data_IF_811819363806
#
_entry.id   IF_811819363806
#
_cell.length_a   1.000
_cell.length_b   1.000
_cell.length_c   1.000
_cell.angle_alpha   90.00
_cell.angle_beta   90.00
_cell.angle_gamma   90.00
#
_symmetry.space_group_name_H-M   'P 1'
#
loop_
_entity.id
_entity.type
_entity.pdbx_description
1 polymer ?
#
# COMPACT_ATOMS: atom_id res chain seq x y z
N UNK A 1 -68.57 -16.49 -12.46
CA UNK A 1 -68.73 -16.00 -11.93
C UNK A 1 -67.21 -15.66 -11.63
N UNK A 2 -66.30 -14.59 -12.11
CA UNK A 2 -65.47 -14.46 -11.60
C UNK A 2 -64.93 -13.70 -10.35
N UNK A 3 -63.62 -14.22 -9.66
CA UNK A 3 -63.42 -13.01 -8.46
C UNK A 3 -62.37 -12.24 -8.65
N UNK A 4 -62.43 -11.34 -7.76
CA UNK A 4 -62.16 -10.72 -7.42
C UNK A 4 -60.88 -10.11 -7.79
N UNK A 5 -60.23 -9.26 -8.69
CA UNK A 5 -58.60 -8.44 -9.09
C UNK A 5 -58.06 -7.91 -7.67
N UNK A 6 -57.22 -8.67 -7.72
CA UNK A 6 -56.50 -7.43 -6.14
C UNK A 6 -55.58 -6.70 -7.41
N UNK A 7 -55.63 -5.34 -7.08
CA UNK A 7 -54.70 -3.99 -7.47
C UNK A 7 -53.53 -4.27 -6.45
N UNK A 8 -52.11 -4.12 -7.27
CA UNK A 8 -51.13 -4.01 -6.57
C UNK A 8 -50.74 -3.04 -6.25
N UNK A 9 -50.56 -2.68 -4.80
CA UNK A 9 -49.70 -1.70 -3.83
C UNK A 9 -48.96 -0.86 -4.60
N UNK A 10 -49.27 0.86 -4.94
CA UNK A 10 -48.78 1.28 -5.16
C UNK A 10 -47.89 1.87 -4.38
N UNK A 11 -46.75 1.70 -4.50
CA UNK A 11 -45.22 2.03 -4.04
C UNK A 11 -45.32 3.57 -3.79
N UNK A 12 -44.87 4.38 -2.07
CA UNK A 12 -45.17 5.90 -2.05
C UNK A 12 -43.56 6.08 -2.62
N UNK A 13 -43.84 7.94 -3.26
CA UNK A 13 -42.79 7.96 -3.57
C UNK A 13 -41.20 8.35 -2.73
N UNK A 14 -41.27 8.16 -1.52
CA UNK A 14 -40.60 8.18 -0.54
C UNK A 14 -39.97 6.59 -0.60
N UNK A 15 -40.12 5.78 -0.60
CA UNK A 15 -39.59 4.36 -0.46
C UNK A 15 -39.34 4.26 -2.04
N UNK A 16 -39.65 4.93 -3.41
CA UNK A 16 -39.15 4.71 -4.92
C UNK A 16 -37.62 5.46 -4.79
N UNK A 17 -37.95 6.55 -4.09
CA UNK A 17 -36.02 7.02 -4.05
C UNK A 17 -35.21 6.29 -2.66
N UNK A 18 -35.63 5.88 -1.85
CA UNK A 18 -34.54 5.58 -1.45
C UNK A 18 -34.14 3.74 -1.61
N UNK A 19 -35.01 2.97 -2.76
CA UNK A 19 -34.68 2.10 -3.44
C UNK A 19 -34.00 2.35 -4.93
N UNK A 20 -34.21 3.19 -5.17
CA UNK A 20 -33.19 3.83 -6.54
C UNK A 20 -31.80 4.15 -5.77
N UNK A 21 -31.51 4.95 -5.00
CA UNK A 21 -30.31 5.07 -4.48
C UNK A 21 -29.48 4.43 -3.89
N UNK A 22 -30.66 2.94 -3.26
CA UNK A 22 -29.81 1.52 -2.77
C UNK A 22 -29.21 0.91 -4.21
N UNK A 23 -30.09 0.71 -5.51
CA UNK A 23 -29.84 0.18 -6.62
C UNK A 23 -28.36 1.17 -7.23
N UNK A 24 -28.14 2.45 -6.78
CA UNK A 24 -27.51 3.08 -7.26
C UNK A 24 -25.99 2.66 -6.89
N UNK A 25 -26.17 3.00 -5.34
CA UNK A 25 -25.18 2.82 -4.73
C UNK A 25 -24.45 1.02 -4.71
N UNK A 26 -25.42 0.22 -5.00
CA UNK A 26 -24.98 -1.20 -5.19
C UNK A 26 -24.63 -1.20 -6.93
N UNK A 27 -24.78 -0.75 -7.51
CA UNK A 27 -24.11 -0.22 -9.19
C UNK A 27 -22.43 0.29 -9.03
N UNK A 28 -22.98 1.27 -8.67
CA UNK A 28 -21.25 1.81 -7.80
C UNK A 28 -20.40 1.20 -7.28
N UNK A 29 -20.83 0.17 -6.51
CA UNK A 29 -19.83 -0.48 -5.22
C UNK A 29 -19.30 -1.94 -6.33
N UNK A 30 -20.40 -2.12 -7.31
CA UNK A 30 -20.01 -3.48 -8.41
C UNK A 30 -19.39 -3.03 -9.42
N UNK A 31 -19.32 -1.66 -9.98
CA UNK A 31 -18.35 -0.89 -10.49
C UNK A 31 -16.76 -0.43 -9.92
N UNK A 32 -16.33 -0.37 -9.06
CA UNK A 32 -15.46 -0.03 -7.87
C UNK A 32 -14.69 -1.62 -7.75
N UNK A 33 -15.97 -2.54 -7.83
CA UNK A 33 -15.29 -3.91 -7.33
C UNK A 33 -14.60 -4.79 -8.56
N UNK A 34 -15.10 -4.09 -10.12
CA UNK A 34 -14.95 -4.54 -11.16
C UNK A 34 -13.36 -3.84 -11.97
N UNK A 35 -13.38 -2.67 -11.09
CA UNK A 35 -12.08 -1.99 -11.50
C UNK A 35 -10.69 -2.46 -10.64
N UNK A 36 -9.32 -2.70 -11.26
CA UNK A 36 -8.43 -3.43 -10.51
C UNK A 36 -7.72 -2.17 -10.06
N UNK A 37 -7.71 -2.62 -8.41
CA UNK A 37 -6.99 -1.26 -7.63
C UNK A 37 -5.76 -1.08 -8.12
N UNK A 38 -5.58 0.38 -7.95
CA UNK A 38 -4.29 0.73 -8.41
C UNK A 38 -3.10 0.46 -7.61
N UNK A 39 -2.16 0.21 -7.29
CA UNK A 39 -1.56 -0.38 -6.00
C UNK A 39 -0.31 -0.10 -6.52
N UNK A 40 0.88 0.70 -5.20
CA UNK A 40 2.10 1.15 -5.88
C UNK A 40 3.18 0.31 -5.03
N UNK A 41 3.68 -0.65 -5.76
CA UNK A 41 4.89 -0.99 -4.54
C UNK A 41 6.60 -0.45 -4.76
N UNK A 42 6.67 0.02 -3.94
CA UNK A 42 7.83 1.12 -4.06
C UNK A 42 9.02 0.43 -2.82
N UNK A 43 10.15 -0.15 -3.69
CA UNK A 43 11.84 -0.85 -3.04
C UNK A 43 12.13 0.96 -2.88
N UNK A 44 12.37 0.44 -1.40
CA UNK A 44 13.43 1.60 -0.82
C UNK A 44 14.65 1.03 -0.15
N UNK A 45 15.97 1.96 -0.11
CA UNK A 45 16.87 1.77 0.11
C UNK A 45 18.21 1.95 -0.66
N UNK A 46 19.50 2.14 0.10
CA UNK A 46 20.60 2.07 -0.67
C UNK A 46 21.38 0.84 -1.53
N UNK A 47 21.73 1.00 -2.44
CA UNK A 47 21.96 -0.30 -2.88
C UNK A 47 23.64 -0.48 -3.10
N UNK A 48 23.98 0.79 -2.30
CA UNK A 48 25.50 0.90 -2.34
C UNK A 48 25.65 0.84 -0.51
N UNK A 49 24.79 0.10 0.18
CA UNK A 49 25.18 0.03 1.84
C UNK A 49 24.43 -1.64 2.28
N UNK A 50 25.16 -2.53 1.62
CA UNK A 50 25.01 -4.15 1.91
C UNK A 50 23.12 -4.39 2.25
N UNK A 51 22.79 -4.40 3.30
CA UNK A 51 21.38 -4.63 3.24
C UNK A 51 20.41 -3.93 3.28
N UNK A 52 20.78 -2.29 2.80
CA UNK A 52 20.41 -1.34 2.95
C UNK A 52 19.65 -1.71 0.98
N UNK A 53 20.43 -2.41 0.31
CA UNK A 53 19.91 -2.98 -0.79
C UNK A 53 18.68 -4.00 -1.18
N UNK A 54 18.18 -4.06 -0.03
CA UNK A 54 16.61 -5.41 0.35
C UNK A 54 16.01 -5.04 -0.41
N UNK A 55 15.33 -3.52 -0.37
CA UNK A 55 14.17 -3.02 -1.30
C UNK A 55 14.34 -3.64 -2.89
N UNK A 56 15.54 -2.73 -3.09
CA UNK A 56 16.11 -3.00 -4.44
C UNK A 56 16.13 -4.21 -5.74
N UNK A 57 16.74 -5.28 -4.44
CA UNK A 57 16.64 -6.99 -4.61
C UNK A 57 15.53 -7.41 -4.49
N UNK A 58 14.14 -7.25 -3.78
CA UNK A 58 13.04 -7.56 -3.85
C UNK A 58 12.13 -7.00 -5.14
N UNK A 59 12.49 -6.13 -5.38
CA UNK A 59 11.91 -5.52 -6.86
C UNK A 59 12.21 -5.85 -7.90
N UNK A 60 13.65 -5.80 -8.43
CA UNK A 60 14.01 -6.85 -9.20
C UNK A 60 13.46 -8.50 -9.26
N UNK A 61 13.09 -9.22 -8.16
CA UNK A 61 12.74 -10.53 -7.96
C UNK A 61 10.93 -10.61 -8.67
N UNK A 62 10.44 -9.19 -8.29
CA UNK A 62 9.27 -8.68 -8.82
C UNK A 62 9.28 -8.43 -10.19
N UNK A 63 9.88 -7.90 -10.58
CA UNK A 63 9.98 -7.54 -12.40
C UNK A 63 10.21 -8.88 -12.89
N UNK A 64 10.78 -9.88 -12.62
CA UNK A 64 10.43 -10.95 -13.22
C UNK A 64 9.20 -11.89 -12.85
N UNK A 65 8.29 -11.61 -12.41
CA UNK A 65 6.83 -12.22 -12.41
C UNK A 65 5.82 -11.97 -13.39
N UNK A 66 4.85 -12.41 -13.43
CA UNK A 66 3.37 -11.63 -13.66
C UNK A 66 3.06 -11.27 -12.73
N UNK A 67 2.46 -9.81 -12.63
CA UNK A 67 1.89 -9.16 -11.79
C UNK A 67 0.48 -8.58 -11.94
N UNK A 68 -0.74 -9.09 -10.95
CA UNK A 68 -1.97 -8.36 -11.35
C UNK A 68 -1.92 -7.10 -12.15
N UNK A 69 -3.34 -6.99 -12.81
CA UNK A 69 -3.57 -5.85 -13.37
C UNK A 69 -3.54 -4.13 -11.90
N UNK A 70 -3.37 -3.42 -12.83
CA UNK A 70 -3.04 -2.38 -11.72
C UNK A 70 -2.27 -1.89 -10.74
N UNK A 71 -1.25 -3.04 -10.46
CA UNK A 71 0.31 -2.96 -10.05
C UNK A 71 1.21 -2.65 -10.73
N UNK A 72 1.79 -1.58 -10.26
CA UNK A 72 2.98 -0.35 -10.53
C UNK A 72 4.15 -0.96 -9.41
N UNK A 73 5.00 -1.27 -9.97
CA UNK A 73 6.23 -2.09 -9.37
C UNK A 73 7.66 -0.94 -9.49
N UNK A 74 8.67 -0.11 -8.83
CA UNK A 74 9.26 0.78 -8.86
C UNK A 74 10.32 0.40 -7.58
N UNK A 75 11.65 0.48 -8.27
CA UNK A 75 12.78 1.23 -7.22
C UNK A 75 13.05 1.87 -7.07
N UNK A 76 12.71 2.88 -6.09
CA UNK A 76 13.12 4.67 -6.01
C UNK A 76 14.64 4.63 -4.93
N UNK A 77 15.25 3.63 -4.58
CA UNK A 77 16.28 3.63 -3.94
C UNK A 77 16.30 4.78 -2.43
N UNK A 78 17.19 6.05 -2.46
CA UNK A 78 17.27 6.73 -1.53
C UNK A 78 16.16 7.80 -2.05
N UNK A 79 15.66 7.62 -3.10
CA UNK A 79 14.94 9.27 -3.32
C UNK A 79 13.86 9.13 -3.29
N UNK A 80 13.51 9.70 -1.61
CA UNK A 80 12.47 9.76 -0.75
C UNK A 80 10.92 11.07 -1.52
N UNK A 81 11.80 12.05 -2.18
CA UNK A 81 10.96 12.76 -3.13
C UNK A 81 10.30 12.08 -3.59
N UNK A 82 10.99 11.40 -5.03
CA UNK A 82 10.19 11.11 -6.13
C UNK A 82 9.16 9.80 -5.37
N UNK A 83 9.07 9.10 -4.03
CA UNK A 83 8.26 8.30 -4.08
C UNK A 83 7.20 9.28 -3.77
N UNK A 84 7.45 10.34 -2.82
CA UNK A 84 6.68 11.29 -1.91
C UNK A 84 5.96 11.48 -3.55
N UNK A 85 6.07 12.22 -4.69
CA UNK A 85 5.21 12.76 -5.86
C UNK A 85 4.70 11.61 -6.35
N UNK A 86 5.34 10.29 -6.78
CA UNK A 86 4.72 9.27 -7.25
C UNK A 86 3.38 9.06 -6.41
N UNK A 87 3.50 8.51 -5.06
CA UNK A 87 2.34 8.16 -4.18
C UNK A 87 1.44 9.19 -3.91
N UNK A 88 1.23 11.05 -4.65
CA UNK A 88 0.53 11.73 -4.61
C UNK A 88 -0.41 11.82 -5.80
N UNK A 89 0.20 10.95 -6.44
CA UNK A 89 -1.07 10.35 -7.84
C UNK A 89 -1.74 9.51 -7.24
N UNK A 90 -2.19 9.47 -6.15
CA UNK A 90 -3.72 8.91 -5.83
C UNK A 90 -3.99 7.57 -6.07
N UNK A 91 -2.75 6.67 -5.44
CA UNK A 91 -2.70 5.05 -5.24
C UNK A 91 -4.20 4.39 -4.42
N UNK A 92 -4.90 3.16 -4.61
CA UNK A 92 -5.81 2.48 -3.85
C UNK A 92 -4.67 2.23 -2.43
N UNK A 93 -3.94 1.44 -2.53
CA UNK A 93 -2.92 1.40 -1.73
C UNK A 93 -1.22 1.49 -2.14
N UNK A 94 -0.50 1.52 -1.20
CA UNK A 94 1.26 1.61 -1.36
C UNK A 94 1.67 0.43 -0.35
N UNK A 95 2.68 -0.27 -1.58
CA UNK A 95 3.56 -1.14 -0.48
C UNK A 95 4.80 -0.97 -0.52
N UNK A 96 5.28 -0.44 0.69
CA UNK A 96 7.12 -0.25 0.54
C UNK A 96 7.69 -1.72 0.86
N UNK A 97 8.68 -1.71 0.35
CA UNK A 97 9.89 -2.86 0.53
C UNK A 97 10.98 -2.20 1.54
N UNK A 98 11.47 -2.15 2.35
CA UNK A 98 12.83 -1.72 3.28
C UNK A 98 13.38 -2.83 4.19
N UNK A 99 14.39 -2.24 4.78
CA UNK A 99 14.84 -3.29 6.01
C UNK A 99 14.60 -2.46 7.33
N UNK A 100 14.40 -3.05 8.33
CA UNK A 100 13.79 -2.37 9.65
C UNK A 100 14.44 -2.99 10.97
N UNK A 101 15.48 -2.61 11.40
CA UNK A 101 15.73 -2.87 12.76
C UNK A 101 14.21 -3.03 13.75
N UNK A 102 14.21 -4.44 13.93
CA UNK A 102 13.10 -4.68 14.98
C UNK A 102 13.47 -5.36 16.12
N UNK A 103 14.89 -5.76 16.31
CA UNK A 103 15.74 -6.09 17.13
C UNK A 103 15.41 -8.00 17.11
N UNK A 104 14.12 -8.73 15.78
CA UNK A 104 14.94 -10.25 15.38
C UNK A 104 16.48 -10.41 15.20
N UNK A 105 16.06 -11.26 14.54
CA UNK A 105 17.13 -11.79 13.90
C UNK A 105 17.62 -11.97 12.28
N UNK A 106 18.74 -11.00 11.79
CA UNK A 106 18.97 -11.13 10.31
C UNK A 106 18.36 -11.90 9.42
N UNK A 107 17.68 -11.11 8.35
CA UNK A 107 16.63 -11.61 7.53
C UNK A 107 15.33 -12.40 7.66
N UNK A 108 15.06 -11.62 9.35
CA UNK A 108 13.44 -11.99 9.33
C UNK A 108 12.56 -11.05 9.00
N UNK A 109 11.70 -11.27 8.35
CA UNK A 109 10.26 -10.44 7.73
C UNK A 109 9.60 -9.55 8.25
N UNK A 110 8.84 -8.91 8.33
CA UNK A 110 7.77 -8.32 9.12
C UNK A 110 6.60 -7.57 8.09
N UNK A 111 5.00 -7.81 7.92
CA UNK A 111 4.67 -7.05 7.50
C UNK A 111 3.67 -5.74 8.72
N UNK A 112 4.05 -4.80 8.27
CA UNK A 112 3.51 -3.43 8.76
C UNK A 112 2.58 -2.87 8.35
N UNK A 113 1.20 -2.61 9.47
CA UNK A 113 0.34 -1.84 8.56
C UNK A 113 0.30 -0.62 9.59
N UNK A 114 0.75 0.89 9.11
CA UNK A 114 1.31 1.74 9.64
C UNK A 114 -0.26 2.56 9.96
N UNK A 115 -0.65 2.66 10.90
CA UNK A 115 -2.03 3.49 11.47
C UNK A 115 -1.34 5.12 11.06
N UNK A 116 -2.69 5.44 9.83
CA UNK A 116 -2.49 6.99 9.34
C UNK A 116 -2.72 7.75 10.89
N UNK A 117 -3.46 7.72 11.57
CA UNK A 117 -3.41 8.81 12.94
C UNK A 117 -2.29 8.40 13.76
N UNK A 118 -1.34 7.35 14.00
CA UNK A 118 -0.39 7.30 14.79
C UNK A 118 0.76 8.11 14.04
N UNK A 119 0.47 8.56 12.81
CA UNK A 119 1.41 9.04 11.86
C UNK A 119 1.40 10.71 12.07
N UNK A 120 2.42 11.46 13.16
CA UNK A 120 2.30 12.97 12.95
C UNK A 120 2.30 13.22 11.76
N UNK A 121 0.93 14.49 11.42
CA UNK A 121 0.89 15.16 10.21
C UNK A 121 1.29 16.18 10.29
N UNK A 122 1.66 16.60 11.66
CA UNK A 122 1.86 17.97 11.79
C UNK A 122 3.34 18.05 11.63
N UNK A 123 3.89 19.45 10.57
CA UNK A 123 5.39 20.05 11.03
C UNK A 123 5.56 20.97 11.95
N UNK A 124 5.44 20.58 13.83
CA UNK A 124 6.25 21.37 14.62
C UNK A 124 6.43 22.92 14.08
N UNK A 125 6.53 23.57 14.52
CA UNK A 125 6.95 24.77 14.36
C UNK A 125 8.74 24.90 14.26
N UNK A 126 9.25 24.84 13.34
CA UNK A 126 10.50 24.85 12.91
C UNK A 126 11.16 23.70 12.05
N UNK A 127 10.64 22.94 12.70
CA UNK A 127 10.85 21.07 11.41
C UNK A 127 10.65 21.16 10.06
N UNK A 128 12.29 21.19 9.49
CA UNK A 128 11.84 21.05 7.73
C UNK A 128 12.07 19.69 7.44
N UNK A 129 10.77 19.20 6.93
CA UNK A 129 10.38 18.14 6.39
C UNK A 129 11.24 18.28 4.99
N UNK A 130 12.61 17.69 4.86
CA UNK A 130 13.68 17.72 3.79
C UNK A 130 13.55 16.23 2.98
N UNK A 131 12.86 16.21 2.09
CA UNK A 131 12.19 15.08 1.63
C UNK A 131 13.43 14.09 0.69
N UNK A 132 14.96 15.19 0.67
CA UNK A 132 16.12 14.60 0.27
C UNK A 132 16.79 13.39 1.58
N UNK A 133 16.48 12.30 1.09
CA UNK A 133 17.34 11.07 1.80
C UNK A 133 16.52 10.79 3.09
N UNK A 134 14.83 10.56 2.43
CA UNK A 134 13.99 10.36 3.79
C UNK A 134 13.91 8.90 3.41
N UNK A 135 14.08 8.31 4.92
CA UNK A 135 13.97 7.14 5.28
C UNK A 135 11.84 6.78 5.14
N UNK A 136 11.26 5.62 4.66
CA UNK A 136 10.12 5.79 4.55
C UNK A 136 9.06 6.60 5.48
N UNK A 137 9.11 6.22 6.79
CA UNK A 137 8.44 7.03 7.44
C UNK A 137 8.11 8.52 7.54
N UNK A 138 9.74 9.35 7.43
CA UNK A 138 9.31 10.68 6.87
C UNK A 138 8.48 10.97 5.40
N UNK A 139 8.90 10.25 4.30
CA UNK A 139 7.95 10.21 3.40
C UNK A 139 6.42 10.20 3.51
N UNK A 140 5.83 9.20 4.15
CA UNK A 140 4.63 9.16 4.81
C UNK A 140 4.22 10.44 5.51
N UNK A 141 5.00 10.86 6.59
CA UNK A 141 4.82 12.20 7.02
C UNK A 141 4.22 13.49 6.28
N UNK A 142 5.36 13.34 5.46
CA UNK A 142 5.35 14.41 4.01
C UNK A 142 3.44 14.63 3.42
N UNK A 143 3.32 12.85 3.11
CA UNK A 143 2.22 12.64 2.12
C UNK A 143 1.32 12.66 3.04
N UNK A 144 1.44 12.75 3.98
CA UNK A 144 0.51 13.22 5.27
C UNK A 144 -0.08 14.25 5.01
N UNK A 145 1.01 15.22 5.27
CA UNK A 145 0.73 16.92 5.45
C UNK A 145 0.07 17.27 4.33
N UNK A 146 0.49 16.78 2.98
CA UNK A 146 -0.05 17.46 1.70
C UNK A 146 -1.16 16.70 1.29
N UNK A 147 -1.88 16.11 2.52
CA UNK A 147 -3.59 15.27 1.99
C UNK A 147 -2.96 14.48 0.74
N UNK A 148 -2.28 13.84 0.59
CA UNK A 148 -1.75 12.92 -0.35
C UNK A 148 -1.60 11.74 0.02
N UNK A 149 -2.36 10.98 0.86
CA UNK A 149 -2.28 9.80 1.82
C UNK A 149 -2.87 8.84 0.93
N UNK A 150 -2.51 7.54 0.72
CA UNK A 150 -3.16 6.52 -0.30
C UNK A 150 -3.76 5.56 0.41
N UNK A 151 -4.81 5.11 0.01
CA UNK A 151 -6.13 4.21 0.38
C UNK A 151 -5.51 3.14 1.59
N UNK A 152 -4.92 2.30 1.62
CA UNK A 152 -3.92 1.36 2.19
C UNK A 152 -2.44 2.04 2.22
N UNK A 153 -1.73 1.64 3.62
CA UNK A 153 0.01 1.32 3.47
C UNK A 153 0.12 0.11 4.33
N UNK A 154 1.05 -0.22 3.42
CA UNK A 154 1.95 -1.53 3.71
C UNK A 154 2.88 -2.18 3.75
N UNK A 155 3.91 -2.51 4.41
CA UNK A 155 5.60 -2.23 4.69
C UNK A 155 5.74 -3.89 5.15
N UNK A 156 6.34 -4.19 3.88
CA UNK A 156 6.99 -5.13 3.87
C UNK A 156 8.73 -4.97 4.38
N UNK A 157 9.12 -5.34 5.84
CA UNK A 157 10.20 -4.79 6.13
C UNK A 157 11.27 -6.51 6.30
N UNK A 158 12.85 -5.81 6.03
CA UNK A 158 13.58 -7.19 6.26
C UNK A 158 14.46 -6.76 7.96
N UNK A 159 14.68 -7.33 8.70
CA UNK A 159 15.83 -7.29 9.82
C UNK A 159 16.99 -7.45 9.48
N UNK A 160 18.01 -6.42 9.10
CA UNK A 160 19.55 -6.50 8.51
C UNK A 160 20.19 -6.77 9.16
N UNK A 161 21.27 -7.27 9.11
CA UNK A 161 22.83 -7.49 9.38
C UNK A 161 23.39 -6.17 9.86
N UNK A 162 24.06 -5.96 8.37
CA UNK A 162 24.42 -4.24 8.28
C UNK A 162 23.99 -3.71 7.19
N UNK A 163 24.07 -2.74 7.39
CA UNK A 163 23.75 -1.28 6.63
C UNK A 163 24.55 0.22 6.29
N UNK A 164 25.69 -0.45 7.47
CA UNK A 164 27.04 0.66 7.78
C UNK A 164 27.65 0.67 6.43
N UNK A 165 28.54 -0.36 6.16
CA UNK A 165 29.59 -0.95 5.88
C UNK A 165 29.13 -0.63 4.02
N UNK A 166 30.14 0.14 3.17
CA UNK A 166 29.56 0.07 2.12
C UNK A 166 30.12 -1.05 0.86
N UNK A 167 29.17 -1.75 1.13
CA UNK A 167 28.90 -2.98 -0.07
C UNK A 167 27.85 -3.07 -1.10
N UNK A 168 28.23 -3.78 -2.31
CA UNK A 168 27.34 -3.93 -2.71
C UNK A 168 25.88 -4.93 -2.85
N UNK A 169 26.60 -6.44 -2.01
CA UNK A 169 25.79 -7.29 -1.91
C UNK A 169 25.20 -7.55 -0.86
N UNK A 170 24.30 -8.37 -0.38
CA UNK A 170 23.64 -8.27 0.93
C UNK A 170 24.16 -9.10 1.74
N UNK A 171 23.97 -9.47 2.57
CA UNK A 171 24.51 -10.34 3.50
C UNK A 171 23.99 -11.70 3.44
N UNK A 172 24.57 -12.62 3.99
CA UNK A 172 24.00 -13.83 3.39
C UNK A 172 22.99 -14.63 3.82
N UNK A 173 22.11 -13.53 4.83
CA UNK A 173 21.11 -13.90 6.20
C UNK A 173 20.06 -13.20 4.77
N UNK A 174 20.11 -12.08 4.48
CA UNK A 174 19.05 -11.02 4.06
C UNK A 174 18.99 -12.01 2.46
N UNK A 175 19.90 -11.99 1.80
CA UNK A 175 20.49 -12.44 0.49
C UNK A 175 19.14 -13.92 0.52
N UNK A 176 19.46 -14.77 1.51
CA UNK A 176 18.54 -15.97 1.80
C UNK A 176 16.90 -15.96 1.94
N UNK A 177 16.21 -14.87 2.11
CA UNK A 177 14.88 -14.61 1.78
C UNK A 177 14.60 -13.45 0.95
N UNK A 178 14.85 -12.97 0.37
CA UNK A 178 14.87 -12.63 -0.81
C UNK A 178 13.69 -12.69 -1.97
N UNK A 179 13.72 -14.04 -1.85
CA UNK A 179 12.83 -14.94 -2.50
C UNK A 179 11.38 -15.25 -1.76
N UNK A 180 11.75 -15.13 -0.63
CA UNK A 180 10.30 -15.07 0.46
C UNK A 180 9.69 -14.09 0.45
N UNK A 181 10.72 -13.14 0.65
CA UNK A 181 10.28 -11.86 0.72
C UNK A 181 9.45 -11.38 -0.68
N UNK A 182 9.48 -11.29 -2.11
CA UNK A 182 8.77 -11.53 -3.14
C UNK A 182 7.31 -12.25 -2.94
N UNK A 183 7.47 -13.78 -2.58
CA UNK A 183 6.24 -14.20 -2.20
C UNK A 183 5.42 -13.92 -1.06
N UNK A 184 6.10 -13.08 0.25
CA UNK A 184 5.13 -12.15 0.75
C UNK A 184 4.11 -10.83 -0.01
N UNK A 185 5.10 -10.27 -0.42
CA UNK A 185 4.66 -9.47 -1.30
C UNK A 185 3.21 -9.28 -2.36
N UNK A 186 3.62 -10.65 -2.91
CA UNK A 186 2.65 -10.69 -3.65
C UNK A 186 1.30 -11.39 -3.06
N UNK A 187 1.54 -12.15 -1.79
CA UNK A 187 0.36 -12.54 -0.75
C UNK A 187 0.14 -11.31 -0.60
N UNK A 188 0.08 -10.12 0.02
CA UNK A 188 -0.04 -9.41 0.16
C UNK A 188 -1.35 -8.26 -0.90
N UNK A 189 -0.40 -8.30 -2.21
CA UNK A 189 -0.86 -7.37 -3.19
C UNK A 189 -2.05 -8.30 -3.59
N UNK A 190 -2.44 -9.88 -3.20
CA UNK A 190 -3.82 -10.65 -3.74
C UNK A 190 -4.66 -10.17 -2.28
N UNK A 191 -4.47 -10.02 -1.41
CA UNK A 191 -5.19 -8.93 -0.05
C UNK A 191 -5.51 -7.35 -0.84
N UNK A 192 -4.58 -6.79 -1.07
CA UNK A 192 -4.44 -5.20 -0.99
C UNK A 192 -5.75 -4.98 -2.47
N UNK A 193 -5.81 -5.94 -3.43
CA UNK A 193 -6.77 -6.44 -4.72
C UNK A 193 -8.15 -7.20 -4.16
N UNK A 194 -8.40 -7.58 -2.84
CA UNK A 194 -9.79 -7.53 -2.42
C UNK A 194 -10.59 -6.44 -1.74
N UNK A 195 -11.60 -6.06 -2.21
CA UNK A 195 -12.63 -5.41 -1.69
C UNK A 195 -12.80 -5.04 -0.36
N UNK A 196 -12.44 -6.73 0.67
CA UNK A 196 -12.72 -6.42 1.51
C UNK A 196 -11.28 -5.92 2.47
N UNK A 197 -10.30 -5.63 1.82
CA UNK A 197 -9.29 -4.66 2.54
C UNK A 197 -9.64 -3.12 2.47
N UNK A 198 -10.60 -2.55 1.57
CA UNK A 198 -11.63 -1.33 1.94
C UNK A 198 -12.75 -1.43 2.55
N UNK A 199 -13.08 -2.12 3.15
CA UNK A 199 -14.54 -2.29 3.53
C UNK A 199 -14.45 -1.80 5.46
N UNK A 200 -13.30 -1.36 5.79
CA UNK A 200 -13.02 -1.22 7.20
C UNK A 200 -13.10 0.44 7.74
N UNK A 201 -13.61 1.37 6.74
CA UNK A 201 -13.60 2.67 6.45
C UNK A 201 -14.93 3.23 7.01
N UNK A 202 -16.03 2.48 7.27
CA UNK A 202 -17.22 3.52 7.46
C UNK A 202 -18.18 3.36 8.54
N UNK A 203 -17.88 4.33 9.45
CA UNK A 203 -18.99 4.55 10.65
C UNK A 203 -18.97 5.94 10.98
#
# INVERSE_FOLDING_TARGET
>A
MTGPEERPERTTSQERIMLEQGRRRAEERELDSRMDKQILVAGVGNAWLGDDGFGGAVIKGLEARDLPAGVKVQDFGSGGLDLAYEVMRGYHALLLIDVSKQGGEPGTLYVIEPDPDEIAGGIEDGEVLSPHGMDPATVLRFVKAVHGWPGKVVVVACEPADVEEMALKLTPEVQAVVEKAVDLVLEQLQLLQSDEAYQSGGS
#
